data_IF_031488718018
#
_entry.id   IF_031488718018
#
_cell.length_a   1.000
_cell.length_b   1.000
_cell.length_c   1.000
_cell.angle_alpha   90.00
_cell.angle_beta   90.00
_cell.angle_gamma   90.00
#
_symmetry.space_group_name_H-M   'P 1'
#
loop_
_entity.id
_entity.type
_entity.pdbx_description
1 polymer ?
#
# COMPACT_ATOMS: atom_id res chain seq x y z
N UNK A 1 -28.15 -60.08 -32.75
CA UNK A 1 -26.47 -60.23 -33.12
C UNK A 1 -26.71 -60.60 -34.70
N UNK A 2 -25.74 -59.33 -35.46
CA UNK A 2 -25.55 -59.23 -36.90
C UNK A 2 -24.55 -58.79 -37.27
N UNK A 3 -23.60 -58.78 -37.98
CA UNK A 3 -22.84 -57.97 -38.49
C UNK A 3 -22.85 -57.93 -39.94
N UNK A 4 -23.18 -57.08 -40.88
CA UNK A 4 -22.66 -56.60 -42.04
C UNK A 4 -23.54 -55.32 -42.31
N UNK A 5 -22.66 -54.32 -42.96
CA UNK A 5 -20.94 -53.82 -43.50
C UNK A 5 -21.30 -53.37 -45.08
N UNK A 6 -20.53 -52.19 -45.22
CA UNK A 6 -19.99 -51.65 -46.69
C UNK A 6 -19.48 -49.68 -46.46
N UNK A 7 -18.17 -50.10 -47.47
CA UNK A 7 -17.21 -48.91 -47.51
C UNK A 7 -18.30 -48.27 -49.15
N UNK A 8 -17.90 -46.46 -49.76
CA UNK A 8 -16.35 -46.14 -49.93
C UNK A 8 -16.39 -44.52 -49.74
N UNK A 9 -15.51 -43.70 -50.49
CA UNK A 9 -13.95 -44.33 -50.48
C UNK A 9 -13.69 -43.46 -51.47
N UNK A 10 -12.85 -41.61 -51.35
CA UNK A 10 -11.92 -41.13 -52.35
C UNK A 10 -11.87 -39.87 -51.46
N UNK A 11 -10.47 -39.82 -51.07
CA UNK A 11 -9.59 -39.10 -52.56
C UNK A 11 -9.36 -37.76 -52.50
N UNK A 12 -7.77 -37.10 -52.01
CA UNK A 12 -7.38 -35.58 -51.79
C UNK A 12 -7.91 -34.53 -53.21
N UNK A 13 -8.01 -33.49 -52.44
CA UNK A 13 -7.26 -32.35 -52.90
C UNK A 13 -6.69 -31.07 -52.02
N UNK A 14 -5.38 -30.42 -52.64
CA UNK A 14 -5.48 -29.97 -51.68
C UNK A 14 -4.79 -28.47 -52.31
N UNK A 15 -5.70 -27.12 -51.72
CA UNK A 15 -5.78 -25.81 -52.23
C UNK A 15 -5.90 -24.68 -51.44
N UNK A 16 -4.36 -23.39 -51.77
CA UNK A 16 -4.88 -22.54 -50.71
C UNK A 16 -5.23 -21.82 -51.74
N UNK A 17 -6.81 -20.27 -50.69
CA UNK A 17 -6.50 -19.41 -51.32
C UNK A 17 -7.11 -18.16 -49.64
N UNK A 18 -5.95 -17.44 -49.55
CA UNK A 18 -6.33 -15.87 -49.57
C UNK A 18 -8.19 -15.27 -49.18
N UNK A 19 -8.21 -14.48 -48.03
CA UNK A 19 -8.27 -12.82 -48.40
C UNK A 19 -9.76 -12.56 -47.61
N UNK A 20 -10.07 -11.56 -46.84
CA UNK A 20 -10.73 -10.44 -47.26
C UNK A 20 -11.84 -10.59 -46.25
N UNK A 21 -11.85 -9.99 -45.03
CA UNK A 21 -12.49 -8.87 -44.73
C UNK A 21 -13.93 -8.93 -44.42
N UNK A 22 -14.32 -7.84 -43.71
CA UNK A 22 -15.57 -7.46 -43.10
C UNK A 22 -16.41 -7.67 -41.91
N UNK A 23 -16.37 -6.53 -40.85
CA UNK A 23 -17.29 -6.23 -39.97
C UNK A 23 -18.70 -6.73 -39.44
N UNK A 24 -19.26 -6.42 -38.29
CA UNK A 24 -19.92 -6.37 -37.60
C UNK A 24 -20.75 -7.76 -37.81
N UNK A 25 -21.51 -8.21 -36.08
CA UNK A 25 -21.32 -7.70 -34.86
C UNK A 25 -22.41 -8.01 -33.79
N UNK A 26 -22.88 -7.69 -33.20
CA UNK A 26 -24.36 -7.95 -32.67
C UNK A 26 -23.74 -9.17 -30.78
N UNK A 27 -24.26 -8.80 -30.21
CA UNK A 27 -24.84 -9.27 -29.02
C UNK A 27 -25.65 -9.99 -28.52
N UNK A 28 -25.64 -11.00 -28.08
CA UNK A 28 -27.32 -12.25 -27.44
C UNK A 28 -26.82 -12.68 -26.07
N UNK A 29 -27.56 -12.39 -25.63
CA UNK A 29 -27.84 -13.04 -24.11
C UNK A 29 -28.27 -14.31 -24.53
N UNK A 30 -28.38 -15.33 -23.44
CA UNK A 30 -29.48 -15.89 -23.31
C UNK A 30 -29.18 -16.35 -21.72
N UNK A 31 -30.88 -16.03 -21.29
CA UNK A 31 -31.28 -15.90 -20.09
C UNK A 31 -32.06 -17.37 -20.27
N UNK A 32 -31.75 -18.56 -19.15
CA UNK A 32 -32.76 -19.64 -18.78
C UNK A 32 -32.63 -19.81 -16.85
N UNK A 33 -34.34 -19.68 -16.73
CA UNK A 33 -34.47 -19.60 -15.49
C UNK A 33 -35.71 -21.23 -15.00
N UNK A 34 -35.47 -21.06 -14.18
CA UNK A 34 -36.26 -22.13 -13.15
C UNK A 34 -36.48 -23.42 -13.01
N UNK A 35 -36.27 -24.72 -12.72
CA UNK A 35 -36.83 -24.73 -11.01
C UNK A 35 -36.87 -24.76 -9.73
N UNK A 36 -37.67 -24.76 -8.28
CA UNK A 36 -37.52 -25.09 -7.27
C UNK A 36 -37.75 -26.24 -7.26
N UNK A 37 -37.26 -26.75 -5.96
CA UNK A 37 -37.95 -27.78 -4.77
C UNK A 37 -37.41 -28.14 -3.38
N UNK A 38 -38.46 -28.24 -2.93
CA UNK A 38 -38.32 -27.87 -1.47
C UNK A 38 -37.39 -28.62 -0.42
N UNK A 39 -36.94 -28.62 0.81
CA UNK A 39 -36.07 -29.56 1.65
C UNK A 39 -35.86 -29.19 2.56
N UNK A 40 -36.61 -29.50 3.80
CA UNK A 40 -36.49 -28.86 5.54
C UNK A 40 -35.53 -28.39 5.91
N UNK A 41 -34.99 -27.20 6.77
CA UNK A 41 -34.65 -27.08 8.17
C UNK A 41 -33.35 -27.92 8.75
N UNK A 42 -32.81 -27.40 8.98
CA UNK A 42 -31.03 -27.22 10.13
C UNK A 42 -30.95 -26.00 10.61
N UNK A 43 -31.23 -25.46 11.85
CA UNK A 43 -30.52 -24.03 11.90
C UNK A 43 -29.25 -24.43 13.25
N UNK A 44 -28.03 -24.11 12.44
CA UNK A 44 -27.19 -24.01 13.48
C UNK A 44 -26.29 -22.76 13.21
N UNK A 45 -25.66 -21.82 14.34
CA UNK A 45 -25.12 -20.88 14.55
C UNK A 45 -24.16 -20.52 13.83
N UNK A 46 -24.15 -19.43 13.05
CA UNK A 46 -22.95 -18.81 12.72
C UNK A 46 -21.97 -18.17 13.76
N UNK A 47 -20.89 -18.88 14.50
CA UNK A 47 -20.10 -18.44 15.31
C UNK A 47 -18.91 -17.56 14.29
N UNK A 48 -19.22 -16.02 14.73
CA UNK A 48 -18.02 -15.44 13.89
C UNK A 48 -16.76 -15.52 14.33
N UNK A 49 -15.93 -16.36 14.02
CA UNK A 49 -14.43 -16.46 14.02
C UNK A 49 -13.57 -16.35 13.10
N UNK A 50 -12.68 -15.02 13.07
CA UNK A 50 -11.91 -14.52 12.37
C UNK A 50 -11.21 -13.46 12.67
N UNK A 51 -11.22 -12.76 13.94
CA UNK A 51 -10.56 -11.14 14.34
C UNK A 51 -9.16 -11.11 14.91
N UNK A 52 -8.41 -12.28 14.42
CA UNK A 52 -6.83 -12.15 14.84
C UNK A 52 -6.12 -11.06 14.05
N UNK A 53 -5.05 -10.88 13.87
CA UNK A 53 -4.42 -9.71 13.10
C UNK A 53 -3.57 -10.63 12.41
N UNK A 54 -2.44 -10.26 11.76
CA UNK A 54 -1.36 -11.44 11.15
C UNK A 54 -0.12 -10.39 10.78
N UNK A 55 0.99 -10.83 10.51
CA UNK A 55 2.07 -10.19 10.30
C UNK A 55 2.34 -10.44 8.59
N UNK A 56 3.39 -9.27 8.12
CA UNK A 56 3.70 -9.49 7.10
C UNK A 56 4.94 -10.64 6.29
N UNK A 57 5.55 -11.26 7.59
CA UNK A 57 6.53 -12.34 7.75
C UNK A 57 6.17 -13.69 8.38
N UNK A 58 7.15 -14.43 8.72
CA UNK A 58 7.08 -15.77 9.09
C UNK A 58 8.02 -15.84 10.23
N UNK A 59 7.45 -16.90 11.51
CA UNK A 59 7.32 -17.17 12.83
C UNK A 59 9.01 -18.11 13.22
N UNK A 60 9.23 -17.70 14.47
CA UNK A 60 10.50 -18.17 14.96
C UNK A 60 9.64 -18.32 16.40
N UNK A 61 10.72 -19.29 17.44
CA UNK A 61 9.80 -19.74 18.49
C UNK A 61 11.37 -19.88 19.58
N UNK A 62 11.32 -18.98 20.60
CA UNK A 62 11.43 -19.28 22.06
C UNK A 62 10.70 -18.55 23.12
N UNK A 63 10.65 -18.92 24.62
CA UNK A 63 10.28 -18.10 25.47
C UNK A 63 10.48 -17.26 26.65
N UNK A 64 9.65 -16.69 27.00
CA UNK A 64 9.68 -16.79 28.41
C UNK A 64 8.08 -15.40 29.36
N UNK A 65 8.05 -15.80 30.35
CA UNK A 65 6.80 -15.61 31.05
C UNK A 65 6.42 -14.01 31.86
N UNK A 66 5.78 -13.59 31.72
CA UNK A 66 4.91 -12.05 32.29
C UNK A 66 4.19 -11.89 33.64
N UNK A 67 4.28 -11.02 34.21
CA UNK A 67 3.91 -10.54 35.53
C UNK A 67 2.95 -8.92 35.07
N UNK A 68 1.58 -8.91 35.80
CA UNK A 68 0.70 -7.68 35.92
C UNK A 68 1.18 -6.94 37.03
N UNK A 69 0.27 -5.70 36.67
CA UNK A 69 -0.83 -4.71 37.28
C UNK A 69 -0.92 -3.38 37.13
N UNK A 70 -1.98 -2.89 37.69
CA UNK A 70 -2.76 -1.97 36.54
C UNK A 70 -3.34 -0.46 36.88
N UNK A 71 -3.84 0.10 35.94
CA UNK A 71 -4.74 1.34 36.42
C UNK A 71 -3.57 2.79 37.01
N UNK A 72 -3.96 3.93 36.73
CA UNK A 72 -5.59 4.38 36.24
C UNK A 72 -5.27 5.61 35.26
N UNK A 73 -5.88 6.32 34.42
CA UNK A 73 -6.22 7.90 33.97
C UNK A 73 -6.80 8.67 34.64
N UNK A 74 -6.49 10.01 35.08
CA UNK A 74 -6.99 11.20 35.05
C UNK A 74 -7.36 12.34 33.67
N UNK A 75 -8.75 12.71 33.63
CA UNK A 75 -8.79 13.35 32.52
C UNK A 75 -8.86 15.68 32.71
N UNK A 76 -8.04 15.95 32.30
CA UNK A 76 -8.19 17.78 32.44
C UNK A 76 -8.75 17.78 31.22
N UNK A 77 -9.42 19.26 30.97
CA UNK A 77 -10.07 19.49 29.66
C UNK A 77 -9.67 20.50 29.78
N UNK A 78 -8.85 21.20 28.00
CA UNK A 78 -7.60 22.12 27.78
C UNK A 78 -8.76 22.81 26.90
N UNK A 79 -9.28 24.06 26.45
CA UNK A 79 -10.41 24.35 26.11
C UNK A 79 -8.91 25.08 24.83
N UNK A 80 -9.39 25.02 23.16
CA UNK A 80 -8.34 25.23 22.44
C UNK A 80 -8.43 26.67 21.73
N UNK A 81 -7.39 26.99 21.57
CA UNK A 81 -6.89 28.50 21.12
C UNK A 81 -6.63 27.85 19.51
N UNK A 82 -7.68 28.80 18.94
CA UNK A 82 -6.93 28.32 17.63
C UNK A 82 -6.12 29.18 17.07
N UNK A 83 -4.81 28.98 17.06
CA UNK A 83 -3.60 29.62 16.19
C UNK A 83 -4.24 28.99 14.74
N UNK A 84 -4.21 30.35 13.60
CA UNK A 84 -3.78 30.22 12.68
C UNK A 84 -2.48 29.80 12.15
N UNK A 85 -2.27 28.76 11.63
CA UNK A 85 -0.88 28.58 10.92
C UNK A 85 -0.43 29.24 9.83
N UNK A 86 0.75 30.47 9.82
CA UNK A 86 0.38 31.23 8.81
C UNK A 86 1.73 30.51 7.56
N UNK A 87 0.60 30.24 6.80
CA UNK A 87 1.58 29.43 5.03
C UNK A 87 2.36 30.51 4.55
N UNK A 88 3.56 30.19 4.27
CA UNK A 88 4.66 31.38 3.71
C UNK A 88 4.68 30.72 2.92
N UNK A 89 4.48 31.82 1.32
CA UNK A 89 4.01 30.93 0.25
C UNK A 89 5.81 30.16 -0.43
N UNK A 90 6.47 31.01 0.11
CA UNK A 90 7.99 30.54 -0.58
C UNK A 90 8.60 29.24 0.11
N UNK A 91 7.88 28.81 1.13
CA UNK A 91 8.43 27.98 1.58
C UNK A 91 7.58 26.50 1.64
N UNK A 92 6.53 26.38 0.23
CA UNK A 92 5.67 25.34 0.32
C UNK A 92 6.13 24.74 -1.65
N UNK A 93 5.90 23.96 -1.87
CA UNK A 93 5.98 23.31 -3.38
C UNK A 93 4.63 23.99 -3.78
N UNK A 94 4.95 24.39 -5.05
CA UNK A 94 4.12 25.10 -5.96
C UNK A 94 3.12 23.85 -6.36
N UNK A 95 1.56 23.93 -6.62
CA UNK A 95 0.73 22.50 -7.10
C UNK A 95 -0.08 23.58 -7.24
N UNK A 96 -0.30 24.59 -8.19
CA UNK A 96 -0.70 25.48 -9.31
C UNK A 96 0.06 24.45 -10.88
N UNK A 97 -0.80 23.59 -11.27
CA UNK A 97 -0.55 22.92 -12.12
C UNK A 97 -1.64 22.15 -12.78
N UNK A 98 -1.83 21.56 -13.87
CA UNK A 98 -3.30 20.93 -14.37
C UNK A 98 -4.09 19.73 -13.39
N UNK A 99 -2.82 19.05 -13.19
CA UNK A 99 -2.96 17.79 -12.21
C UNK A 99 -2.03 17.89 -11.08
N UNK A 100 -2.58 17.23 -9.77
CA UNK A 100 -2.06 17.00 -8.84
C UNK A 100 -0.80 16.07 -9.02
N UNK A 101 -1.02 14.59 -9.91
CA UNK A 101 -0.05 13.87 -10.05
C UNK A 101 -0.09 12.65 -10.14
N UNK A 102 0.12 11.53 -11.23
CA UNK A 102 0.33 10.38 -10.86
C UNK A 102 0.26 9.40 -9.67
N UNK A 103 -0.60 8.44 -9.15
CA UNK A 103 -0.93 7.61 -8.11
C UNK A 103 -0.68 6.92 -8.40
N UNK A 104 0.47 5.68 -8.35
CA UNK A 104 0.48 3.80 -8.63
C UNK A 104 0.20 3.21 -7.32
N UNK A 105 -0.30 2.58 -7.34
CA UNK A 105 -0.78 1.64 -6.42
C UNK A 105 -0.40 0.31 -7.25
N UNK A 106 0.32 -0.98 -6.10
CA UNK A 106 1.00 -2.20 -6.28
C UNK A 106 0.41 -3.08 -5.25
N UNK A 107 -0.61 -3.53 -5.27
CA UNK A 107 -1.54 -4.43 -5.26
C UNK A 107 -1.38 -5.94 -4.81
N UNK A 108 0.17 -6.93 -4.22
CA UNK A 108 0.33 -7.89 -3.89
C UNK A 108 -0.28 -8.42 -2.80
N UNK A 109 -1.17 -9.50 -3.15
CA UNK A 109 -1.73 -10.30 -2.17
C UNK A 109 -1.33 -11.78 -2.68
N UNK A 110 -1.24 -12.50 -3.65
CA UNK A 110 -1.04 -13.73 -3.86
C UNK A 110 0.84 -13.68 -4.25
N UNK A 111 1.25 -15.07 -4.00
CA UNK A 111 3.03 -15.21 -3.92
C UNK A 111 2.99 -16.40 -4.57
N UNK A 112 3.59 -16.65 -5.63
CA UNK A 112 4.38 -17.74 -5.76
C UNK A 112 4.79 -18.69 -5.07
N UNK A 113 4.26 -20.24 -4.85
CA UNK A 113 4.66 -21.31 -3.72
C UNK A 113 6.17 -21.48 -3.52
N UNK A 114 7.29 -20.94 -4.38
CA UNK A 114 8.91 -20.84 -4.32
C UNK A 114 8.77 -19.85 -3.39
N UNK A 115 8.43 -18.65 -3.19
CA UNK A 115 8.72 -17.68 -2.05
C UNK A 115 8.40 -18.21 -1.11
N UNK A 116 7.81 -19.29 -0.51
CA UNK A 116 7.17 -19.88 0.35
C UNK A 116 6.21 -18.46 1.03
N UNK A 117 5.73 -17.35 0.34
CA UNK A 117 4.86 -16.27 1.30
C UNK A 117 3.24 -16.32 1.30
N UNK A 118 2.82 -16.20 2.23
CA UNK A 118 1.27 -16.29 2.63
C UNK A 118 0.26 -15.30 1.60
N UNK A 119 -0.58 -15.82 1.88
CA UNK A 119 -1.82 -14.64 1.07
C UNK A 119 -1.49 -13.48 2.05
N UNK A 120 -2.15 -12.14 1.38
CA UNK A 120 -1.80 -11.52 2.19
C UNK A 120 -3.71 -11.14 2.18
N UNK A 121 -3.80 -11.39 3.23
CA UNK A 121 -5.52 -11.14 3.71
C UNK A 121 -5.41 -9.67 4.25
N UNK A 122 -6.99 -8.85 3.54
CA UNK A 122 -6.94 -7.39 4.02
C UNK A 122 -6.44 -6.42 2.76
N UNK A 123 -5.58 -7.49 2.33
CA UNK A 123 -4.71 -5.88 1.54
C UNK A 123 -5.65 -5.20 0.03
N UNK A 124 -6.70 -6.26 -0.33
CA UNK A 124 -7.28 -5.35 -1.09
C UNK A 124 -8.43 -4.38 -0.49
N UNK A 125 -8.69 -4.65 0.64
CA UNK A 125 -9.59 -3.53 1.14
C UNK A 125 -8.67 -2.32 1.66
N UNK A 126 -6.76 -2.27 1.73
CA UNK A 126 -6.44 -1.67 1.94
C UNK A 126 -6.14 -0.42 0.89
N UNK A 127 -6.10 -1.69 -0.38
CA UNK A 127 -5.98 -0.89 -2.06
C UNK A 127 -7.21 0.19 -2.06
N UNK A 128 -8.00 -0.69 -1.66
CA UNK A 128 -9.65 0.15 -1.95
C UNK A 128 -9.66 1.20 -1.50
N UNK A 129 -9.54 1.92 0.32
CA UNK A 129 -9.62 2.60 0.63
C UNK A 129 -8.30 3.75 0.41
N UNK A 130 -7.44 3.22 -0.14
CA UNK A 130 -6.18 4.30 -0.73
C UNK A 130 -6.18 4.60 -2.00
N UNK A 131 -7.23 3.73 -2.93
CA UNK A 131 -8.07 4.65 -4.08
C UNK A 131 -8.88 5.74 -4.16
N UNK A 132 -9.53 5.10 -3.13
CA UNK A 132 -10.65 6.23 -2.76
C UNK A 132 -9.86 7.71 -2.00
N UNK A 133 -8.93 7.28 -0.83
CA UNK A 133 -8.50 8.43 -0.61
C UNK A 133 -7.73 9.14 -1.60
N UNK A 134 -6.35 8.68 -2.48
CA UNK A 134 -5.63 9.46 -3.25
C UNK A 134 -6.80 10.20 -4.55
N UNK A 135 -7.64 9.55 -4.74
CA UNK A 135 -8.72 9.77 -5.65
C UNK A 135 -9.64 11.25 -5.35
N UNK A 136 -9.79 11.39 -4.04
CA UNK A 136 -10.26 12.24 -3.35
C UNK A 136 -9.29 13.50 -3.44
N UNK A 137 -7.97 13.26 -2.99
CA UNK A 137 -7.37 14.57 -2.81
C UNK A 137 -6.69 14.74 -4.44
N UNK A 138 -6.81 13.84 -5.70
CA UNK A 138 -6.69 14.86 -6.85
C UNK A 138 -5.76 13.79 -7.83
N UNK A 139 -5.26 12.86 -7.14
CA UNK A 139 -4.65 11.80 -7.77
C UNK A 139 -5.13 11.46 -8.82
N UNK A 140 -4.27 10.92 -10.13
CA UNK A 140 -4.97 9.90 -11.43
C UNK A 140 -4.16 8.77 -11.01
N UNK A 141 -4.83 7.77 -9.93
CA UNK A 141 -5.27 6.80 -9.54
C UNK A 141 -5.29 5.18 -10.27
N UNK A 142 -3.62 4.98 -10.37
CA UNK A 142 -4.06 3.66 -11.33
C UNK A 142 -3.63 2.12 -9.92
N UNK A 143 -4.02 1.21 -10.07
CA UNK A 143 -3.93 -0.12 -9.31
C UNK A 143 -3.58 -1.27 -10.55
N UNK A 144 -2.35 -1.75 -9.73
CA UNK A 144 -1.80 -3.13 -10.33
C UNK A 144 -1.71 -4.01 -9.12
N UNK A 145 -2.39 -5.50 -10.10
CA UNK A 145 -2.43 -6.52 -8.26
C UNK A 145 -1.15 -7.49 -9.13
N UNK A 146 -1.05 -8.20 -7.79
CA UNK A 146 -0.33 -9.65 -7.92
C UNK A 146 0.79 -9.25 -8.97
N UNK A 147 1.60 -8.10 -8.82
CA UNK A 147 2.80 -8.54 -9.94
C UNK A 147 3.84 -8.84 -9.82
N UNK A 148 5.07 -9.08 -10.21
CA UNK A 148 6.23 -9.87 -10.36
C UNK A 148 7.60 -8.41 -10.59
N UNK A 149 8.62 -8.98 -9.68
CA UNK A 149 9.73 -8.19 -9.39
C UNK A 149 9.42 -7.11 -11.24
N UNK A 150 9.58 -8.38 -11.86
CA UNK A 150 10.37 -7.70 -13.53
C UNK A 150 9.18 -6.69 -14.02
N UNK A 151 7.58 -6.96 -13.24
CA UNK A 151 6.63 -6.43 -13.44
C UNK A 151 6.40 -4.70 -12.70
N UNK A 152 6.76 -4.98 -11.44
CA UNK A 152 7.13 -3.50 -10.51
C UNK A 152 8.08 -2.73 -11.20
N UNK A 153 9.12 -3.51 -11.34
CA UNK A 153 10.37 -2.50 -12.26
C UNK A 153 9.77 -1.74 -13.44
N UNK A 154 9.30 -2.60 -14.71
CA UNK A 154 8.85 -2.11 -15.91
C UNK A 154 7.87 -1.11 -15.67
N UNK A 155 7.06 -1.14 -14.86
CA UNK A 155 5.89 0.12 -14.30
C UNK A 155 6.68 0.92 -14.20
N UNK A 156 7.46 0.93 -12.71
CA UNK A 156 7.87 2.38 -12.20
C UNK A 156 9.29 3.05 -13.18
N UNK A 157 9.99 2.37 -14.09
CA UNK A 157 10.52 2.72 -15.00
C UNK A 157 9.51 3.56 -16.34
N UNK A 158 8.63 3.06 -16.70
CA UNK A 158 7.58 3.35 -17.89
C UNK A 158 7.29 4.78 -16.81
N UNK A 159 6.57 4.80 -15.91
CA UNK A 159 6.36 6.07 -14.80
C UNK A 159 6.76 7.31 -14.50
N UNK A 160 8.60 6.80 -14.84
CA UNK A 160 9.67 7.71 -14.78
C UNK A 160 9.99 8.34 -16.05
N UNK A 161 9.63 7.50 -17.54
CA UNK A 161 9.64 7.74 -18.68
C UNK A 161 8.70 8.64 -19.26
N UNK A 162 7.46 9.03 -18.54
CA UNK A 162 5.62 9.63 -18.72
C UNK A 162 6.56 11.58 -18.76
N UNK A 163 5.72 11.80 -19.39
CA UNK A 163 6.08 13.56 -19.18
C UNK A 163 4.91 14.37 -17.91
N UNK A 164 5.65 14.38 -16.71
CA UNK A 164 4.95 15.07 -15.45
C UNK A 164 5.25 16.61 -15.21
N UNK A 165 5.05 16.93 -17.09
CA UNK A 165 5.43 18.76 -16.74
C UNK A 165 4.44 19.40 -16.56
N UNK A 166 3.08 18.86 -16.59
CA UNK A 166 1.80 19.49 -16.06
C UNK A 166 1.45 18.78 -14.80
N UNK A 167 2.35 18.07 -13.80
CA UNK A 167 1.56 17.28 -12.77
C UNK A 167 2.47 18.08 -12.10
N UNK A 168 1.80 18.46 -10.63
CA UNK A 168 2.53 19.41 -9.28
C UNK A 168 3.77 18.23 -8.60
N UNK A 169 3.21 16.74 -8.43
CA UNK A 169 4.38 15.71 -7.49
C UNK A 169 3.44 14.34 -8.66
N UNK A 170 4.30 13.66 -7.95
CA UNK A 170 3.94 12.08 -7.99
C UNK A 170 4.00 11.33 -7.28
N UNK A 171 3.00 9.87 -6.84
CA UNK A 171 2.60 9.01 -5.76
C UNK A 171 3.16 7.51 -6.13
N UNK A 172 3.36 6.45 -5.20
CA UNK A 172 3.76 5.79 -5.20
C UNK A 172 3.48 4.65 -3.86
N UNK A 173 2.60 3.54 -4.22
CA UNK A 173 2.08 3.07 -3.05
C UNK A 173 2.22 1.27 -3.19
N UNK A 174 2.97 0.62 -2.50
CA UNK A 174 3.77 -0.57 -2.27
C UNK A 174 3.01 -1.07 -1.33
N UNK A 175 2.02 -2.32 -1.67
CA UNK A 175 1.46 -3.14 -0.64
C UNK A 175 2.35 -4.95 -1.01
N UNK A 176 2.88 -5.09 0.02
CA UNK A 176 3.44 -6.15 -0.58
C UNK A 176 3.71 -6.96 1.00
N UNK A 177 4.45 -8.22 0.82
CA UNK A 177 5.28 -9.11 1.56
C UNK A 177 6.67 -7.59 1.20
N UNK A 178 7.51 -7.94 2.89
CA UNK A 178 9.05 -7.47 2.34
C UNK A 178 10.16 -7.78 3.49
N UNK A 179 11.25 -7.66 3.16
CA UNK A 179 12.32 -7.85 4.55
C UNK A 179 13.55 -6.39 4.53
N UNK A 180 14.23 -6.48 5.33
CA UNK A 180 15.35 -5.22 5.13
C UNK A 180 15.47 -5.04 3.74
N UNK A 181 14.97 -3.43 3.23
CA UNK A 181 15.42 -2.97 2.18
C UNK A 181 14.78 -3.12 0.93
N UNK A 182 14.34 -4.62 0.99
CA UNK A 182 13.57 -5.16 0.10
C UNK A 182 12.17 -5.55 -0.09
N UNK A 183 11.45 -5.37 -1.68
CA UNK A 183 9.92 -5.90 -1.59
C UNK A 183 9.42 -7.04 -2.47
N UNK A 184 8.62 -7.96 -1.91
CA UNK A 184 8.27 -9.08 -2.93
C UNK A 184 7.48 -8.36 -3.80
N UNK A 185 7.81 -9.13 -5.04
CA UNK A 185 7.23 -9.15 -6.24
C UNK A 185 6.14 -10.65 -6.06
N UNK A 186 5.25 -10.91 -6.79
CA UNK A 186 4.81 -12.48 -6.34
C UNK A 186 6.05 -13.48 -6.76
N UNK A 187 6.85 -13.19 -7.92
CA UNK A 187 7.88 -14.42 -7.81
C UNK A 187 9.29 -14.02 -7.25
N UNK A 188 9.03 -13.08 -6.54
CA UNK A 188 10.24 -13.24 -6.02
C UNK A 188 10.80 -11.68 -5.25
N UNK A 189 11.89 -11.69 -4.92
CA UNK A 189 11.91 -9.93 -4.10
C UNK A 189 13.07 -8.97 -4.82
N UNK A 190 12.48 -7.60 -4.55
CA UNK A 190 13.56 -6.46 -5.27
C UNK A 190 14.06 -5.75 -4.90
N UNK A 191 15.09 -5.09 -4.59
CA UNK A 191 15.56 -3.58 -4.28
C UNK A 191 14.71 -2.72 -4.07
N UNK A 192 13.80 -1.89 -2.88
CA UNK A 192 13.00 -0.56 -3.10
C UNK A 192 13.86 0.25 -3.22
N UNK A 193 15.01 0.63 -3.07
CA UNK A 193 16.08 1.66 -3.71
C UNK A 193 15.77 1.61 -5.56
N UNK A 194 16.15 0.01 -5.78
CA UNK A 194 16.01 0.15 -7.72
C UNK A 194 14.63 0.61 -7.95
N UNK A 195 13.35 0.63 -7.28
CA UNK A 195 12.13 0.51 -7.78
C UNK A 195 12.04 2.41 -7.71
N UNK A 196 12.80 2.99 -6.74
CA UNK A 196 12.64 4.20 -6.49
C UNK A 196 13.91 5.41 -7.64
N UNK A 197 14.86 4.70 -7.46
CA UNK A 197 15.99 5.41 -7.89
C UNK A 197 15.57 5.55 -10.00
N UNK A 198 14.57 5.11 -10.71
CA UNK A 198 13.85 5.67 -11.66
C UNK A 198 13.39 6.95 -11.77
N UNK A 199 13.21 7.60 -10.62
CA UNK A 199 12.27 9.09 -9.99
C UNK A 199 13.73 9.83 -9.86
N UNK A 200 14.69 9.48 -9.82
CA UNK A 200 16.10 10.70 -9.33
C UNK A 200 15.78 11.91 -9.81
N UNK A 201 16.74 12.92 -9.97
CA UNK A 201 16.36 13.98 -10.44
C UNK A 201 17.25 13.95 -12.04
N UNK A 202 18.07 13.32 -12.28
CA UNK A 202 19.22 12.91 -13.15
C UNK A 202 18.03 11.72 -14.51
N UNK A 203 17.16 11.74 -14.06
CA UNK A 203 16.83 10.23 -14.42
C UNK A 203 15.19 10.62 -15.14
N UNK A 204 14.43 11.09 -14.00
CA UNK A 204 13.09 11.54 -14.44
C UNK A 204 13.26 13.43 -14.37
N UNK A 205 13.27 14.12 -15.59
CA UNK A 205 13.60 15.32 -15.33
C UNK A 205 12.45 16.28 -15.40
N UNK A 206 11.29 15.83 -15.73
CA UNK A 206 9.81 16.06 -15.42
C UNK A 206 9.32 16.38 -14.43
N UNK A 207 10.24 15.06 -13.07
CA UNK A 207 9.68 15.64 -11.36
C UNK A 207 10.72 16.30 -11.02
N UNK A 208 11.72 16.73 -11.60
CA UNK A 208 12.67 17.94 -10.62
C UNK A 208 12.07 19.18 -9.88
N UNK A 209 12.37 18.92 -8.75
CA UNK A 209 11.61 19.99 -7.48
C UNK A 209 10.31 19.84 -7.39
N UNK A 210 9.86 18.74 -7.79
CA UNK A 210 8.53 18.45 -7.50
C UNK A 210 8.48 17.18 -6.33
N UNK A 211 7.82 17.18 -5.27
CA UNK A 211 7.63 15.45 -4.30
C UNK A 211 7.30 14.37 -5.12
N UNK A 212 8.43 13.80 -4.82
CA UNK A 212 7.84 12.39 -5.09
C UNK A 212 7.72 11.56 -3.75
N UNK A 213 6.43 10.67 -4.06
CA UNK A 213 6.17 10.43 -2.41
C UNK A 213 6.09 8.74 -2.61
N UNK A 214 6.60 7.61 -1.80
CA UNK A 214 6.33 6.93 -1.30
C UNK A 214 5.72 6.22 -0.56
N UNK A 215 4.86 5.72 -0.43
CA UNK A 215 4.00 4.69 0.62
C UNK A 215 4.09 3.25 0.97
N UNK A 216 4.68 2.79 1.64
CA UNK A 216 4.93 1.47 1.75
C UNK A 216 4.93 0.63 3.25
N UNK A 217 3.58 -0.32 2.69
CA UNK A 217 3.00 -1.34 3.72
C UNK A 217 3.81 -2.39 3.00
N UNK A 218 4.80 -3.02 3.51
CA UNK A 218 5.96 -4.04 3.94
C UNK A 218 6.49 -4.25 5.24
N UNK A 219 6.62 -5.41 6.25
CA UNK A 219 7.57 -6.11 6.97
C UNK A 219 8.89 -5.30 6.42
N UNK A 220 10.02 -5.14 7.21
CA UNK A 220 11.64 -4.48 7.23
C UNK A 220 12.39 -5.67 7.88
N UNK A 221 11.86 -6.72 8.23
CA UNK A 221 12.50 -7.98 9.06
C UNK A 221 11.38 -8.50 10.13
N UNK A 222 11.97 -8.83 11.00
CA UNK A 222 11.65 -10.30 12.14
C UNK A 222 11.54 -9.03 13.52
N UNK A 223 11.68 -8.51 13.50
CA UNK A 223 11.44 -7.85 15.02
C UNK A 223 10.46 -7.39 15.63
N UNK A 224 9.84 -7.72 16.49
CA UNK A 224 8.44 -7.45 17.45
C UNK A 224 8.66 -6.12 18.50
N UNK A 225 8.24 -4.99 18.67
CA UNK A 225 7.77 -3.93 19.50
C UNK A 225 7.01 -4.84 20.80
N UNK A 226 7.31 -5.30 21.53
CA UNK A 226 6.68 -5.27 22.77
C UNK A 226 5.96 -4.55 23.95
N UNK A 227 6.12 -2.72 23.40
CA UNK A 227 5.93 -1.44 24.20
C UNK A 227 6.20 -1.44 25.03
N UNK A 228 6.26 -0.26 25.81
CA UNK A 228 6.95 0.20 26.80
C UNK A 228 6.01 1.11 27.44
N UNK A 229 5.74 1.09 29.08
CA UNK A 229 5.14 2.40 29.67
C UNK A 229 5.78 3.20 29.92
N UNK A 230 5.43 4.55 28.86
CA UNK A 230 6.59 5.87 29.27
C UNK A 230 6.18 6.48 30.52
N UNK A 231 7.39 7.11 31.05
CA UNK A 231 7.73 7.84 31.51
C UNK A 231 9.01 8.82 31.17
N UNK A 232 8.45 10.04 30.68
CA UNK A 232 9.17 10.86 29.57
C UNK A 232 10.10 11.64 30.14
N UNK A 233 11.21 11.84 28.86
CA UNK A 233 12.47 12.82 29.17
C UNK A 233 12.57 13.28 27.82
N UNK A 234 13.53 14.48 27.49
CA UNK A 234 13.78 15.23 25.91
C UNK A 234 14.94 14.98 25.44
N UNK A 235 15.46 15.14 24.09
CA UNK A 235 16.36 15.46 23.88
C UNK A 235 16.42 16.60 22.60
N UNK A 236 17.81 17.44 22.52
CA UNK A 236 17.70 18.35 21.18
C UNK A 236 18.41 18.24 20.27
N UNK A 237 17.89 18.98 19.54
CA UNK A 237 18.88 19.41 17.62
C UNK A 237 20.39 19.52 18.13
N UNK A 238 20.80 19.11 16.66
CA UNK A 238 22.05 20.20 15.99
C UNK A 238 21.97 20.39 14.33
N UNK A 239 22.09 21.37 13.81
CA UNK A 239 22.23 22.39 12.55
C UNK A 239 23.54 21.91 11.60
N UNK A 240 23.62 22.19 10.30
CA UNK A 240 24.41 22.72 9.12
C UNK A 240 24.02 22.87 7.96
N UNK A 241 24.38 23.99 7.30
CA UNK A 241 23.75 24.53 6.06
C UNK A 241 25.22 24.53 5.05
N UNK A 242 24.66 25.26 3.37
CA UNK A 242 24.75 24.79 2.60
C UNK A 242 25.92 24.88 1.19
N UNK A 243 26.02 24.00 0.00
CA UNK A 243 26.37 25.12 -1.05
C UNK A 243 25.29 24.30 -2.23
N UNK A 244 24.85 24.89 -3.06
CA UNK A 244 23.76 25.01 -3.90
C UNK A 244 24.54 24.12 -5.37
N UNK A 245 23.78 22.94 -4.83
CA UNK A 245 23.52 21.86 -5.95
C UNK A 245 22.37 20.89 -6.06
N UNK A 246 20.69 21.22 -6.45
CA UNK A 246 20.29 20.24 -6.08
C UNK A 246 20.52 18.85 -6.08
N UNK A 247 20.66 17.95 -4.93
CA UNK A 247 20.53 16.63 -4.62
C UNK A 247 19.96 15.59 -5.61
N UNK A 248 20.48 14.20 -6.43
CA UNK A 248 19.62 13.79 -7.01
C UNK A 248 18.50 13.14 -6.57
N UNK A 249 18.61 13.19 -5.50
CA UNK A 249 17.90 12.32 -4.65
C UNK A 249 17.02 13.49 -3.23
N UNK A 250 17.06 15.25 -3.98
CA UNK A 250 16.32 15.51 -3.31
C UNK A 250 14.67 15.21 -3.65
N UNK A 251 13.91 15.91 -2.77
CA UNK A 251 12.14 15.94 -3.33
C UNK A 251 11.73 14.47 -3.13
N UNK A 252 12.35 13.81 -2.41
CA UNK A 252 11.89 12.25 -1.91
C UNK A 252 11.22 12.42 -0.49
N UNK A 253 9.87 11.56 -0.80
CA UNK A 253 9.39 11.11 0.78
C UNK A 253 9.48 10.22 0.85
N UNK A 254 9.43 9.06 1.72
CA UNK A 254 8.91 7.88 2.42
C UNK A 254 8.74 7.42 3.48
N UNK A 255 7.33 6.68 3.00
CA UNK A 255 6.32 7.08 4.65
C UNK A 255 5.98 5.35 4.64
N UNK A 256 7.51 4.05 5.45
CA UNK A 256 7.20 3.27 5.53
C UNK A 256 5.89 2.96 6.63
N UNK A 257 5.62 2.01 6.67
CA UNK A 257 4.57 1.73 7.93
C UNK A 257 4.92 0.52 8.80
N UNK A 258 6.47 0.38 9.05
CA UNK A 258 7.06 0.21 10.20
C UNK A 258 8.81 0.53 10.00
N UNK A 259 9.32 0.43 11.27
CA UNK A 259 10.63 0.86 11.15
C UNK A 259 11.37 0.35 10.98
N UNK A 260 13.27 -0.07 10.39
CA UNK A 260 13.70 -1.20 9.84
C UNK A 260 14.02 -1.76 11.30
N UNK A 261 13.91 -3.59 10.33
CA UNK A 261 14.40 -4.52 11.52
C UNK A 261 12.31 -5.48 11.64
N UNK A 262 11.57 -4.27 11.81
CA UNK A 262 10.59 -5.15 12.25
C UNK A 262 9.31 -5.15 11.35
N UNK A 263 8.36 -6.28 11.96
CA UNK A 263 7.21 -6.41 11.06
C UNK A 263 6.49 -5.33 10.83
N UNK A 264 5.13 -5.53 10.10
CA UNK A 264 4.19 -4.45 10.23
C UNK A 264 2.77 -5.50 10.28
N UNK A 265 1.68 -5.62 10.59
CA UNK A 265 1.08 -5.74 11.25
C UNK A 265 0.15 -5.17 10.34
N UNK A 266 -1.30 -6.46 9.81
CA UNK A 266 -2.24 -6.43 8.90
C UNK A 266 -3.80 -6.96 9.79
N UNK A 267 -4.24 -6.24 10.34
CA UNK A 267 -5.47 -7.37 10.18
C UNK A 267 -6.44 -7.99 8.83
N UNK A 268 -6.76 -9.33 8.88
CA UNK A 268 -7.53 -10.11 7.49
C UNK A 268 -8.62 -9.04 7.14
N UNK A 269 -9.16 -8.52 8.34
CA UNK A 269 -10.80 -8.24 8.28
C UNK A 269 -10.52 -6.54 7.35
N UNK A 270 -10.22 -5.83 8.53
CA UNK A 270 -9.69 -4.90 8.47
C UNK A 270 -9.03 -4.28 7.95
N UNK A 271 -8.09 -4.89 7.04
CA UNK A 271 -6.54 -4.13 6.20
C UNK A 271 -5.29 -3.78 7.27
N UNK A 272 -4.20 -3.42 6.99
CA UNK A 272 -2.89 -3.05 7.26
C UNK A 272 -3.62 -1.41 8.54
N UNK A 273 -2.43 -1.30 9.41
CA UNK A 273 -2.95 -0.81 10.68
C UNK A 273 -2.54 0.56 10.16
N UNK A 274 -1.33 0.69 9.41
CA UNK A 274 -0.84 2.13 9.04
C UNK A 274 -1.49 2.14 7.64
N UNK A 275 -2.42 1.59 6.90
CA UNK A 275 -3.05 1.86 6.09
C UNK A 275 -4.87 2.52 6.80
N UNK A 276 -5.14 1.85 7.43
CA UNK A 276 -6.01 2.17 8.48
C UNK A 276 -6.04 3.97 8.48
N UNK A 277 -4.96 3.97 9.33
CA UNK A 277 -4.72 5.46 9.86
C UNK A 277 -4.49 6.20 8.67
N UNK A 278 -3.62 6.21 7.95
CA UNK A 278 -3.24 6.63 6.69
C UNK A 278 -4.93 7.55 6.22
N UNK A 279 -5.69 6.55 5.92
CA UNK A 279 -6.33 6.70 4.68
C UNK A 279 -7.25 7.97 6.14
N UNK A 280 -7.61 7.25 7.11
CA UNK A 280 -8.46 7.61 8.38
C UNK A 280 -8.14 9.49 8.26
N UNK A 281 -6.89 9.62 8.43
CA UNK A 281 -5.98 11.20 8.74
C UNK A 281 -6.08 11.65 7.02
N UNK A 282 -5.61 11.48 6.07
CA UNK A 282 -6.29 12.07 4.47
C UNK A 282 -7.72 12.01 4.38
N UNK A 283 -8.79 11.25 5.13
CA UNK A 283 -9.93 11.58 4.24
C UNK A 283 -10.33 12.54 5.75
N UNK A 284 -9.92 12.82 6.80
CA UNK A 284 -10.28 13.77 7.82
C UNK A 284 -9.42 15.86 7.12
N UNK A 285 -8.03 15.61 7.12
CA UNK A 285 -6.94 16.79 6.87
C UNK A 285 -6.17 16.35 5.34
N UNK A 286 -6.71 15.91 4.45
CA UNK A 286 -5.50 15.45 3.57
C UNK A 286 -5.55 16.87 2.63
N UNK A 287 -6.74 17.56 2.58
CA UNK A 287 -6.81 19.47 1.97
C UNK A 287 -6.47 20.39 3.40
N UNK A 288 -6.06 20.07 4.47
CA UNK A 288 -5.73 21.14 5.47
C UNK A 288 -4.58 21.13 5.97
N UNK A 289 -4.19 19.95 6.43
CA UNK A 289 -2.48 19.97 7.33
C UNK A 289 -1.11 19.48 5.79
N UNK A 290 -0.62 19.86 6.24
CA UNK A 290 1.39 19.67 5.64
C UNK A 290 1.39 18.01 5.73
N UNK A 291 1.69 17.68 4.78
CA UNK A 291 2.16 15.73 4.37
C UNK A 291 2.84 15.24 5.75
N UNK A 292 3.99 16.02 6.37
CA UNK A 292 4.44 15.65 7.93
C UNK A 292 3.61 15.81 8.86
N UNK A 293 3.19 17.13 8.95
CA UNK A 293 1.66 17.00 9.84
C UNK A 293 0.42 15.53 9.95
N UNK A 294 -0.01 15.05 8.74
CA UNK A 294 -0.72 14.38 8.27
C UNK A 294 0.35 13.06 8.68
N UNK A 295 1.50 12.76 8.39
CA UNK A 295 2.13 11.19 9.04
C UNK A 295 2.25 11.44 10.36
N UNK A 296 2.88 12.77 10.93
CA UNK A 296 2.98 13.06 12.07
C UNK A 296 1.94 12.02 13.82
N UNK A 297 1.13 12.58 12.65
CA UNK A 297 -0.89 12.16 13.45
C UNK A 297 -0.97 10.50 12.70
N UNK A 298 -0.66 10.29 11.42
CA UNK A 298 -0.30 8.64 11.43
C UNK A 298 0.23 7.61 12.63
N UNK A 299 1.76 8.42 12.94
CA UNK A 299 2.01 7.47 14.02
C UNK A 299 1.35 7.88 15.46
N UNK A 300 1.57 8.93 15.55
CA UNK A 300 0.40 8.89 16.71
C UNK A 300 -1.02 7.66 16.60
N UNK A 301 -1.16 7.76 15.86
CA UNK A 301 -2.44 6.92 15.71
C UNK A 301 -2.37 5.58 15.44
N UNK A 302 -1.19 5.18 14.95
CA UNK A 302 -0.56 3.48 14.94
C UNK A 302 -0.39 3.62 15.97
N UNK A 303 0.66 4.00 16.90
CA UNK A 303 1.32 3.63 18.16
C UNK A 303 0.12 3.68 19.38
N UNK A 304 -0.97 4.38 19.10
CA UNK A 304 -1.56 4.35 20.48
C UNK A 304 -2.96 3.85 20.04
N UNK A 305 -3.63 3.42 19.05
CA UNK A 305 -5.02 2.63 18.72
C UNK A 305 -4.95 1.39 18.35
N UNK A 306 -3.69 1.04 18.03
CA UNK A 306 -3.32 -0.81 17.46
C UNK A 306 -2.84 -1.09 18.66
N UNK A 307 -2.78 -2.47 18.71
CA UNK A 307 -2.00 -3.35 19.76
C UNK A 307 -3.03 -5.00 18.59
N UNK A 308 -1.88 -5.35 18.87
CA UNK A 308 -1.74 -6.95 18.33
C UNK A 308 -2.65 -8.37 19.21
N UNK A 309 -4.09 -8.93 18.62
CA UNK A 309 -4.18 -9.49 19.20
C UNK A 309 -4.35 -10.85 17.98
N UNK A 310 -3.62 -11.95 19.26
CA UNK A 310 -3.16 -13.58 18.60
C UNK A 310 -3.40 -14.61 19.69
N UNK A 311 -4.11 -15.89 19.18
CA UNK A 311 -3.81 -16.79 19.97
C UNK A 311 -2.38 -17.22 20.45
N UNK A 312 -1.54 -17.02 19.98
CA UNK A 312 0.11 -17.14 19.94
C UNK A 312 0.36 -15.80 20.90
N UNK A 313 0.68 -16.19 22.34
CA UNK A 313 1.41 -15.34 22.81
C UNK A 313 2.59 -14.55 22.48
N UNK A 314 3.66 -14.98 21.43
CA UNK A 314 4.76 -14.21 20.43
C UNK A 314 3.90 -13.20 19.76
N UNK A 315 2.94 -12.95 19.73
CA UNK A 315 2.06 -12.28 19.08
C UNK A 315 1.06 -11.57 19.49
N UNK A 316 1.09 -11.49 20.36
CA UNK A 316 -0.06 -11.03 21.58
C UNK A 316 0.50 -9.51 21.98
N UNK A 317 0.14 -8.65 22.46
CA UNK A 317 -0.18 -7.37 23.11
C UNK A 317 1.34 -6.40 22.20
N UNK A 318 1.26 -6.36 20.87
CA UNK A 318 2.73 -6.18 20.51
C UNK A 318 2.13 -4.90 19.59
N UNK A 319 3.25 -3.91 19.42
CA UNK A 319 2.68 -2.70 18.87
C UNK A 319 3.42 -2.22 17.24
N UNK A 320 3.18 -1.06 17.34
CA UNK A 320 4.01 -0.60 15.61
C UNK A 320 4.58 0.34 16.06
N UNK A 321 5.51 1.72 15.03
CA UNK A 321 5.52 2.90 14.93
C UNK A 321 5.89 2.74 13.45
N UNK A 322 5.42 4.16 13.01
CA UNK A 322 5.78 4.26 11.47
C UNK A 322 7.04 4.54 11.12
N UNK A 323 7.81 4.69 10.07
CA UNK A 323 8.94 5.16 9.70
C UNK A 323 8.64 6.75 8.60
N UNK A 324 8.83 7.95 8.42
CA UNK A 324 9.11 8.56 8.05
C UNK A 324 10.32 9.14 7.60
N UNK A 325 10.99 9.11 6.38
CA UNK A 325 12.12 9.60 6.25
C UNK A 325 11.79 10.61 5.40
N UNK A 326 12.17 11.96 5.23
CA UNK A 326 12.09 12.79 4.03
C UNK A 326 13.20 13.32 3.61
N UNK A 327 13.09 13.83 1.94
CA UNK A 327 14.50 14.79 1.46
C UNK A 327 13.09 15.81 1.08
N UNK A 328 12.20 16.33 1.42
CA UNK A 328 11.41 17.03 0.69
C UNK A 328 12.54 18.20 1.11
N UNK A 329 11.93 19.51 -0.22
CA UNK A 329 12.71 20.94 0.39
C UNK A 329 11.87 22.03 1.01
N UNK A 330 10.57 21.79 0.73
CA UNK A 330 9.29 22.70 1.15
C UNK A 330 8.31 21.65 1.72
N UNK A 331 7.40 22.68 2.22
CA UNK A 331 6.43 22.09 2.64
C UNK A 331 5.30 21.54 1.61
N UNK A 332 4.74 20.57 1.95
CA UNK A 332 3.83 19.55 0.97
C UNK A 332 1.85 20.12 1.65
N UNK A 333 1.20 20.54 0.68
CA UNK A 333 -0.39 20.67 0.96
C UNK A 333 -0.89 19.88 -0.70
N UNK A 334 -1.82 19.31 0.09
CA UNK A 334 -2.57 18.58 -1.60
C UNK A 334 -3.81 19.47 -1.63
N UNK A 335 -3.88 21.06 -1.09
CA UNK A 335 -4.85 22.03 -1.92
C UNK A 335 -3.97 23.12 -2.72
N UNK A 336 -4.83 23.94 -3.28
CA UNK A 336 -4.02 24.77 -4.11
C UNK A 336 -4.17 25.96 -3.02
#
# INVERSE_FOLDING_TARGET
MDCVGWPPGRRWHLEKNTSCGGSSGICASYVTQMADDQGCVEEQGVEDSANEDSVDAKPDRSSFVPSLFSKKKKNVTMRSIKTTRDRVPTYQYNMNFEKLGKCIIINNKNFDKVTGMGVRNGTDKDAEALFKCFRSLGFDVIVYNDCSCAKMQDLLKKASEEDHTNAACFACILLSHGEENVIYGKDGVTPIKDLTAHFRGDRCKTLLEKPKLFFIQACRGTELDDGIQADSGPINDTDANPRYKIPVEADFLFAYSTVPGYYSWRSPGRGSWFVQALCSILEEHGKDLEIMQILTRVNDRVARHFESQSDDPRFHEKKQIPCVVSMLTKELYFSQ
#
